data_IF_634593899802
#
_entry.id   IF_634593899802
#
_cell.length_a   1.000
_cell.length_b   1.000
_cell.length_c   1.000
_cell.angle_alpha   90.00
_cell.angle_beta   90.00
_cell.angle_gamma   90.00
#
_symmetry.space_group_name_H-M   'P 1'
#
loop_
_entity.id
_entity.type
_entity.pdbx_description
1 polymer ?
#
# COMPACT_ATOMS: atom_id res chain seq x y z
N UNK A 1 -5.33 -17.62 2.14
CA UNK A 1 -3.95 -17.76 2.17
C UNK A 1 -3.18 -17.23 3.14
N UNK A 2 -2.27 -17.79 4.12
CA UNK A 2 -1.92 -16.78 5.42
C UNK A 2 -0.43 -16.75 4.63
N UNK A 3 0.04 -15.40 4.76
CA UNK A 3 1.18 -14.81 4.51
C UNK A 3 2.07 -14.92 5.52
N UNK A 4 3.09 -14.98 5.13
CA UNK A 4 4.70 -15.03 6.40
C UNK A 4 5.53 -14.35 6.26
N UNK A 5 6.06 -14.05 7.96
CA UNK A 5 6.89 -12.92 7.18
C UNK A 5 8.30 -13.29 6.27
N UNK A 6 8.50 -14.01 5.42
CA UNK A 6 8.80 -14.30 4.12
C UNK A 6 8.55 -13.44 3.18
N UNK A 7 7.11 -13.65 3.22
CA UNK A 7 6.02 -13.44 2.22
C UNK A 7 6.27 -12.47 1.67
N UNK A 8 6.84 -10.97 2.46
CA UNK A 8 6.49 -9.40 2.35
C UNK A 8 8.37 -9.00 1.58
N UNK A 9 9.04 -10.41 1.41
CA UNK A 9 10.46 -9.43 0.88
C UNK A 9 10.14 -10.17 -0.42
N UNK A 10 9.49 -11.14 -0.91
CA UNK A 10 9.22 -10.75 -2.78
C UNK A 10 8.06 -9.97 -2.92
N UNK A 11 7.40 -9.30 -2.22
CA UNK A 11 5.88 -8.13 -2.59
C UNK A 11 6.73 -7.13 -3.33
N UNK A 12 5.92 -6.60 -4.43
CA UNK A 12 6.16 -5.04 -5.00
C UNK A 12 5.71 -4.07 -4.11
N UNK A 13 5.55 -3.31 -3.69
CA UNK A 13 4.88 -2.14 -3.46
C UNK A 13 3.13 -2.34 -3.84
N UNK A 14 2.71 -2.47 -4.44
CA UNK A 14 1.53 -2.54 -5.01
C UNK A 14 0.53 -3.86 -4.44
N UNK A 15 1.26 -4.93 -4.06
CA UNK A 15 0.97 -5.98 -3.30
C UNK A 15 0.70 -5.51 -2.03
N UNK A 16 1.80 -4.80 -1.38
CA UNK A 16 1.08 -4.48 -0.28
C UNK A 16 -0.39 -3.70 -0.05
N UNK A 17 -0.39 -3.42 -0.94
CA UNK A 17 -2.06 -2.10 -1.24
C UNK A 17 -2.51 -3.26 -0.99
N UNK A 18 -2.47 -4.54 -1.15
CA UNK A 18 -4.00 -5.37 -1.04
C UNK A 18 -4.04 -6.10 0.25
N UNK A 19 -3.15 -6.10 1.20
CA UNK A 19 -3.01 -6.80 2.16
C UNK A 19 -4.82 -6.33 3.41
N UNK A 20 -5.09 -7.32 3.70
CA UNK A 20 -5.84 -6.79 4.68
C UNK A 20 -5.40 -6.79 6.10
N UNK A 21 -6.19 -6.81 6.88
CA UNK A 21 -5.76 -6.08 8.12
C UNK A 21 -5.23 -7.73 8.93
N UNK A 22 -5.76 -8.38 9.24
CA UNK A 22 -5.60 -9.70 8.87
C UNK A 22 -4.11 -10.33 8.83
N UNK A 23 -3.71 -10.04 7.27
CA UNK A 23 -2.57 -10.37 6.87
C UNK A 23 -1.62 -9.09 7.11
N UNK A 24 -1.65 -8.02 7.09
CA UNK A 24 -0.91 -7.21 7.48
C UNK A 24 -0.59 -7.41 9.04
N UNK A 25 -1.25 -8.04 10.16
CA UNK A 25 -0.59 -8.57 11.17
C UNK A 25 0.38 -9.66 11.60
N UNK A 26 -0.14 -10.89 9.96
CA UNK A 26 0.44 -11.97 10.16
C UNK A 26 1.65 -11.66 9.67
N UNK A 27 1.97 -10.89 8.69
CA UNK A 27 2.96 -10.49 8.04
C UNK A 27 4.12 -9.98 8.75
N UNK A 28 3.28 -8.93 9.56
CA UNK A 28 4.41 -7.83 10.24
C UNK A 28 4.18 -7.91 11.67
N UNK A 29 4.22 -9.55 12.09
CA UNK A 29 3.57 -9.44 13.57
C UNK A 29 5.01 -9.47 15.04
N UNK A 30 6.50 -10.05 13.94
CA UNK A 30 7.34 -9.41 15.00
C UNK A 30 8.12 -8.25 14.92
N UNK A 31 7.39 -7.43 13.65
CA UNK A 31 7.77 -6.34 13.02
C UNK A 31 7.25 -5.08 13.56
N UNK A 32 8.54 -3.69 13.93
CA UNK A 32 8.20 -2.37 14.62
C UNK A 32 7.10 -1.93 13.71
N UNK A 33 6.92 -2.41 12.58
CA UNK A 33 5.89 -1.73 11.42
C UNK A 33 4.51 -2.45 11.69
N UNK A 34 4.63 -3.42 12.37
CA UNK A 34 2.63 -3.88 13.25
C UNK A 34 2.55 -2.54 14.02
N UNK A 35 3.14 -1.44 14.70
CA UNK A 35 2.57 -0.76 15.72
C UNK A 35 2.42 0.59 15.56
N UNK A 36 2.62 0.84 14.08
CA UNK A 36 2.18 1.78 13.42
C UNK A 36 1.20 1.73 12.64
N UNK A 37 0.39 0.72 12.59
CA UNK A 37 -0.96 0.27 11.96
C UNK A 37 -1.25 -0.62 10.37
N UNK A 38 -1.83 -0.87 9.63
CA UNK A 38 -2.44 -0.67 8.79
C UNK A 38 -2.46 0.42 7.65
N UNK A 39 -3.19 1.54 8.32
CA UNK A 39 -3.91 2.86 7.54
C UNK A 39 -2.52 3.43 7.41
N UNK A 40 -1.46 3.45 8.08
CA UNK A 40 -0.28 4.69 8.31
C UNK A 40 0.88 3.89 7.41
N UNK A 41 0.80 2.45 7.26
CA UNK A 41 1.52 1.44 6.20
C UNK A 41 0.83 1.78 4.85
N UNK A 42 -0.40 1.90 4.75
CA UNK A 42 -0.73 1.87 3.13
C UNK A 42 -0.72 3.26 2.97
N UNK A 43 -0.83 4.12 3.50
CA UNK A 43 -0.56 5.62 3.41
C UNK A 43 0.94 6.02 3.14
N UNK A 44 1.74 5.29 3.45
CA UNK A 44 3.52 5.61 3.13
C UNK A 44 3.70 4.31 1.65
N UNK A 45 2.86 3.26 1.79
CA UNK A 45 2.76 2.81 0.49
C UNK A 45 2.76 3.35 -0.57
N UNK A 46 1.53 4.38 -0.60
CA UNK A 46 0.51 5.33 -1.62
C UNK A 46 1.54 6.63 -1.67
N UNK A 47 2.58 6.46 -0.70
CA UNK A 47 3.77 7.93 -0.78
C UNK A 47 5.13 7.53 -1.49
N UNK A 48 5.34 6.28 -1.53
CA UNK A 48 6.44 5.41 -2.18
C UNK A 48 6.25 5.57 -3.81
N UNK A 49 4.78 4.96 -3.87
CA UNK A 49 4.37 4.73 -5.19
C UNK A 49 3.94 6.04 -5.95
N UNK A 50 3.59 7.06 -5.27
CA UNK A 50 3.60 8.13 -5.78
C UNK A 50 5.18 9.13 -6.53
N UNK A 51 5.90 8.16 -6.11
CA UNK A 51 7.46 8.95 -6.18
C UNK A 51 8.09 7.84 -7.02
N UNK A 52 7.85 6.74 -6.93
CA UNK A 52 8.54 5.73 -7.70
C UNK A 52 7.85 4.78 -8.30
N UNK A 53 6.27 4.69 -8.43
CA UNK A 53 5.78 4.40 -9.35
C UNK A 53 5.54 4.53 -10.38
N UNK A 54 4.62 3.69 -11.36
CA UNK A 54 4.17 3.90 -12.91
C UNK A 54 2.88 3.51 -13.09
N UNK A 55 2.53 3.52 -14.27
CA UNK A 55 1.27 3.81 -14.89
C UNK A 55 0.38 2.19 -14.60
N UNK A 56 1.36 1.28 -14.30
CA UNK A 56 1.05 -0.28 -13.84
C UNK A 56 0.58 -0.46 -12.28
N UNK A 57 0.92 0.68 -11.91
CA UNK A 57 0.73 0.91 -10.28
C UNK A 57 -0.98 1.56 -10.33
N UNK A 58 -1.59 2.26 -10.91
CA UNK A 58 -2.68 3.07 -11.07
C UNK A 58 -3.97 2.34 -10.53
N UNK A 59 -4.08 1.59 -11.30
CA UNK A 59 -5.23 0.24 -10.88
C UNK A 59 -5.19 0.15 -9.27
N UNK A 60 -4.18 -0.09 -8.85
CA UNK A 60 -4.33 -0.98 -7.55
C UNK A 60 -4.77 0.52 -6.84
N UNK A 61 -4.24 1.48 -7.26
CA UNK A 61 -4.36 2.88 -6.25
C UNK A 61 -5.72 3.51 -6.10
N UNK A 62 -6.86 3.25 -7.55
CA UNK A 62 -7.61 3.72 -7.64
C UNK A 62 -8.44 2.32 -6.93
N UNK A 63 -8.48 1.69 -6.62
CA UNK A 63 -9.36 0.69 -5.98
C UNK A 63 -8.99 0.73 -4.64
N UNK A 64 -7.88 1.08 -4.07
CA UNK A 64 -7.31 2.06 -2.38
C UNK A 64 -8.44 3.22 -2.34
N UNK A 65 -8.24 4.15 -3.30
CA UNK A 65 -8.91 4.99 -3.48
C UNK A 65 -10.55 5.36 -3.12
N UNK A 66 -11.44 3.88 -3.59
CA UNK A 66 -12.41 3.98 -3.86
C UNK A 66 -12.44 3.33 -2.25
N UNK A 67 -11.94 2.50 -2.03
CA UNK A 67 -12.52 1.09 -0.67
C UNK A 67 -11.59 1.62 0.65
N UNK A 68 -10.52 2.33 0.86
CA UNK A 68 -9.97 2.12 2.03
C UNK A 68 -10.60 3.82 2.61
N UNK A 69 -9.44 3.72 3.91
CA UNK A 69 -10.33 5.03 4.46
C UNK A 69 -9.91 6.42 3.94
N UNK A 70 -10.62 7.53 4.48
CA UNK A 70 -10.02 8.54 4.10
C UNK A 70 -8.76 9.14 3.77
N UNK A 71 -8.13 8.95 4.97
CA UNK A 71 -6.20 9.29 5.25
C UNK A 71 -6.24 8.18 4.43
N UNK A 72 -5.89 7.16 3.91
CA UNK A 72 -5.28 6.28 2.41
C UNK A 72 -5.95 6.48 1.35
N UNK A 73 -7.09 6.97 1.24
CA UNK A 73 -7.77 7.23 0.02
C UNK A 73 -7.39 8.57 -0.73
N UNK A 74 -7.10 9.91 0.17
CA UNK A 74 -6.65 10.53 -0.07
C UNK A 74 -5.12 10.99 -0.62
N UNK A 75 -4.29 9.61 0.03
CA UNK A 75 -3.03 9.46 -0.61
C UNK A 75 -3.07 9.06 -1.65
N UNK A 76 -3.96 7.41 -1.91
CA UNK A 76 -4.06 7.20 -3.13
C UNK A 76 -4.20 8.06 -4.48
N UNK A 77 -5.39 8.94 -3.74
CA UNK A 77 -5.44 9.92 -5.09
C UNK A 77 -4.25 10.87 -5.56
N UNK A 78 -3.65 11.19 -4.58
CA UNK A 78 -2.24 11.94 -4.70
C UNK A 78 -1.36 11.03 -5.51
N UNK A 79 -1.09 10.17 -5.26
CA UNK A 79 0.22 9.15 -6.25
C UNK A 79 -0.51 9.07 -7.18
N UNK A 80 -1.74 8.71 -7.47
CA UNK A 80 -2.29 9.01 -9.29
C UNK A 80 -2.18 9.90 -10.03
N UNK A 81 -1.74 11.36 -9.02
CA UNK A 81 -2.07 12.05 -9.87
C UNK A 81 -0.27 12.26 -10.21
N UNK A 82 0.49 12.64 -9.33
CA UNK A 82 1.80 12.02 -9.65
C UNK A 82 2.41 11.31 -10.61
N UNK A 83 1.93 10.17 -10.41
CA UNK A 83 2.27 9.39 -11.56
C UNK A 83 1.49 9.59 -13.60
N UNK A 84 0.69 10.14 -12.88
CA UNK A 84 0.31 10.67 -14.27
C UNK A 84 0.90 12.10 -14.27
N UNK A 85 1.34 12.85 -13.92
CA UNK A 85 2.21 14.13 -14.03
C UNK A 85 3.21 13.76 -14.91
N UNK A 86 4.14 12.07 -14.43
CA UNK A 86 5.17 12.16 -15.47
C UNK A 86 5.46 10.83 -16.30
N UNK A 87 3.71 10.32 -16.58
CA UNK A 87 3.48 9.57 -17.71
C UNK A 87 3.35 10.56 -18.98
#
# INVERSE_FOLDING_TARGET
MKFTARDYIDMSLNDFLKLSEENFRSIFSRSPVKRIGRDRFLRNVCIALGNIGDISDIQCLERVAAEENQLVSEHAKWAIEQINSRS
#
